data_IF_284549322633
#
_entry.id   IF_284549322633
#
_cell.length_a   1.000
_cell.length_b   1.000
_cell.length_c   1.000
_cell.angle_alpha   90.00
_cell.angle_beta   90.00
_cell.angle_gamma   90.00
#
_symmetry.space_group_name_H-M   'P 1'
#
loop_
_entity.id
_entity.type
_entity.pdbx_description
1 polymer ?
#
# COMPACT_ATOMS: atom_id res chain seq x y z
N UNK A 1 -57.06 37.15 1.01
CA UNK A 1 -55.76 37.51 0.77
C UNK A 1 -55.05 38.36 1.99
N UNK A 2 -54.19 38.00 2.33
CA UNK A 2 -53.19 36.95 2.28
C UNK A 2 -52.63 36.48 3.86
N UNK A 3 -52.06 34.88 3.57
CA UNK A 3 -51.24 34.25 4.69
C UNK A 3 -50.00 35.07 5.17
N UNK A 4 -50.18 35.02 6.49
CA UNK A 4 -48.44 35.08 7.00
C UNK A 4 -47.57 33.92 6.96
N UNK A 5 -46.25 33.75 6.07
CA UNK A 5 -46.07 32.78 6.04
C UNK A 5 -44.40 32.92 6.86
N UNK A 6 -43.84 32.04 7.66
CA UNK A 6 -42.89 32.23 8.48
C UNK A 6 -41.78 32.14 7.95
N UNK A 7 -40.76 32.59 7.66
CA UNK A 7 -39.62 32.45 7.17
C UNK A 7 -38.83 31.62 8.65
N UNK A 8 -38.08 30.52 8.15
CA UNK A 8 -36.94 29.59 9.13
C UNK A 8 -35.83 30.09 8.19
N UNK A 9 -34.97 30.60 9.51
CA UNK A 9 -33.17 30.83 8.52
C UNK A 9 -32.59 29.46 8.51
N UNK A 10 -32.29 28.94 7.56
CA UNK A 10 -31.74 27.50 7.31
C UNK A 10 -29.87 27.99 7.31
N UNK A 11 -29.62 28.14 8.81
CA UNK A 11 -27.91 28.09 8.30
C UNK A 11 -27.36 26.51 7.77
N UNK A 12 -27.17 27.08 6.58
CA UNK A 12 -25.97 25.94 6.18
C UNK A 12 -24.88 26.07 6.89
N UNK A 13 -24.59 24.74 7.68
CA UNK A 13 -22.74 24.56 7.72
C UNK A 13 -22.33 23.44 6.88
N UNK A 14 -22.27 23.42 5.42
CA UNK A 14 -21.54 22.64 4.66
C UNK A 14 -20.65 21.82 5.50
N UNK A 15 -20.41 20.52 5.75
CA UNK A 15 -19.28 19.52 6.58
C UNK A 15 -18.50 19.23 5.01
N UNK A 16 -18.07 19.91 3.97
CA UNK A 16 -17.31 19.35 2.83
C UNK A 16 -16.13 19.58 2.74
N UNK A 17 -15.24 20.00 3.91
CA UNK A 17 -14.16 20.11 3.86
C UNK A 17 -12.94 19.24 4.79
N UNK A 18 -13.59 18.04 5.28
CA UNK A 18 -12.77 17.10 5.59
C UNK A 18 -13.10 15.83 5.20
N UNK A 19 -14.11 15.51 4.29
CA UNK A 19 -14.11 13.96 3.73
C UNK A 19 -13.11 14.11 2.63
N UNK A 20 -12.30 15.48 2.25
CA UNK A 20 -11.83 14.88 1.33
C UNK A 20 -10.27 14.29 1.42
N UNK A 21 -10.17 13.91 2.80
CA UNK A 21 -8.84 13.55 3.13
C UNK A 21 -8.92 11.98 3.42
N UNK A 22 -9.51 11.58 2.77
CA UNK A 22 -10.02 10.03 2.81
C UNK A 22 -10.10 8.79 1.62
N UNK A 23 -9.82 9.52 0.48
CA UNK A 23 -9.70 8.64 -0.31
C UNK A 23 -7.89 8.38 -1.02
N UNK A 24 -7.32 7.33 -1.01
CA UNK A 24 -6.16 7.15 -1.65
C UNK A 24 -6.36 8.11 -2.94
N UNK A 25 -5.31 8.95 -2.94
CA UNK A 25 -5.07 9.64 -4.40
C UNK A 25 -5.02 8.89 -5.30
N UNK A 26 -5.80 8.82 -6.24
CA UNK A 26 -5.79 7.99 -7.64
C UNK A 26 -4.18 8.15 -8.38
N UNK A 27 -3.60 9.14 -8.01
CA UNK A 27 -2.06 9.40 -8.78
C UNK A 27 -1.33 9.74 -7.61
N UNK A 28 -1.45 8.59 -6.49
CA UNK A 28 -0.07 8.41 -5.16
C UNK A 28 0.99 7.75 -6.21
N UNK A 29 2.21 8.51 -6.50
CA UNK A 29 3.66 7.67 -6.93
C UNK A 29 4.23 6.92 -5.75
N UNK A 30 4.79 5.71 -6.15
CA UNK A 30 5.54 5.09 -5.14
C UNK A 30 6.57 5.23 -5.56
N UNK A 31 7.48 5.17 -4.97
CA UNK A 31 9.08 6.08 -5.13
C UNK A 31 10.28 5.39 -4.42
N UNK A 32 10.35 4.65 -3.36
CA UNK A 32 10.73 4.36 -2.71
C UNK A 32 10.44 2.37 -1.99
N UNK A 33 11.69 1.68 -2.61
CA UNK A 33 10.99 0.28 -2.26
C UNK A 33 12.05 -0.29 -1.31
N UNK A 34 11.75 -1.01 -0.59
CA UNK A 34 12.26 -1.95 0.43
C UNK A 34 12.05 -3.55 0.08
N UNK A 35 13.00 -4.21 -0.37
CA UNK A 35 13.30 -5.86 -0.89
C UNK A 35 13.45 -6.45 0.11
N UNK A 36 12.47 -7.51 0.40
CA UNK A 36 12.58 -8.38 1.18
C UNK A 36 12.64 -9.66 0.91
N UNK A 37 13.01 -10.99 2.16
CA UNK A 37 12.81 -12.40 0.62
C UNK A 37 12.70 -13.26 2.13
N UNK A 38 12.22 -14.33 1.75
CA UNK A 38 11.71 -15.73 2.68
C UNK A 38 12.25 -17.08 1.54
N UNK A 39 12.53 -17.45 2.15
CA UNK A 39 12.86 -19.04 0.84
C UNK A 39 12.27 -18.89 -0.31
N UNK A 40 10.93 -19.17 -0.43
CA UNK A 40 9.82 -19.29 -1.44
C UNK A 40 9.47 -17.57 -1.96
N UNK A 41 9.68 -16.47 -1.47
CA UNK A 41 9.27 -15.32 -2.07
C UNK A 41 10.05 -14.25 -1.73
N UNK A 42 9.56 -13.05 -3.10
CA UNK A 42 10.45 -11.51 -2.23
C UNK A 42 8.95 -11.14 -1.84
N UNK A 43 9.57 -10.19 -1.37
CA UNK A 43 8.18 -9.02 -0.75
C UNK A 43 8.67 -7.35 -1.23
N UNK A 44 8.11 -6.61 -2.33
CA UNK A 44 8.58 -5.36 -2.12
C UNK A 44 7.78 -4.72 -1.45
N UNK A 45 8.24 -3.74 -0.59
CA UNK A 45 7.52 -3.11 0.22
C UNK A 45 7.76 -1.55 -0.53
N UNK A 46 6.62 -0.89 -0.85
CA UNK A 46 6.66 0.34 -1.80
C UNK A 46 6.05 1.41 -1.34
N UNK A 47 6.51 2.80 -0.76
CA UNK A 47 5.62 3.83 -0.90
C UNK A 47 5.96 5.36 -1.34
N UNK A 48 5.08 6.18 -0.87
CA UNK A 48 5.18 7.30 -1.70
C UNK A 48 6.45 8.22 -1.10
N UNK A 49 6.35 9.61 -1.46
CA UNK A 49 7.72 10.58 -0.92
C UNK A 49 7.15 10.69 0.29
N UNK A 50 5.95 11.03 0.82
CA UNK A 50 5.65 11.47 2.32
C UNK A 50 5.13 10.11 3.52
N UNK A 51 5.94 9.04 2.76
CA UNK A 51 5.93 7.87 3.49
C UNK A 51 4.16 7.50 4.55
N UNK A 52 3.22 8.04 3.57
CA UNK A 52 1.92 8.12 4.25
C UNK A 52 1.31 6.66 3.68
N UNK A 53 1.76 6.50 2.14
CA UNK A 53 1.35 4.96 1.22
C UNK A 53 1.72 3.97 1.43
N UNK A 54 1.58 3.21 1.76
CA UNK A 54 2.59 1.54 1.82
C UNK A 54 1.67 0.45 0.54
N UNK A 55 2.59 -0.06 -0.32
CA UNK A 55 1.90 -1.24 -1.34
C UNK A 55 3.07 -2.31 -0.88
N UNK A 56 2.44 -3.37 -1.55
CA UNK A 56 3.34 -4.52 -0.97
C UNK A 56 2.79 -4.96 -2.46
N UNK A 57 4.08 -5.85 -3.10
CA UNK A 57 4.25 -6.29 -4.13
C UNK A 57 4.96 -7.88 -4.04
N UNK A 58 4.26 -9.27 -4.14
CA UNK A 58 4.78 -10.29 -3.99
C UNK A 58 5.26 -10.72 -5.20
N UNK A 59 6.61 -11.73 -4.80
CA UNK A 59 7.34 -12.29 -6.24
C UNK A 59 7.41 -14.06 -5.63
N UNK A 60 6.81 -14.49 -6.71
CA UNK A 60 7.44 -15.69 -6.43
C UNK A 60 9.15 -16.12 -7.01
N UNK A 61 9.87 -17.36 -5.95
CA UNK A 61 10.85 -17.77 -6.34
C UNK A 61 11.18 -19.17 -6.67
N UNK A 62 10.09 -19.97 -6.56
CA UNK A 62 10.22 -21.38 -6.43
C UNK A 62 10.30 -22.22 -7.58
N UNK A 63 9.64 -21.49 -9.17
CA UNK A 63 9.47 -21.63 -10.48
C UNK A 63 10.25 -20.86 -11.39
N UNK A 64 11.31 -20.90 -11.69
CA UNK A 64 12.61 -20.32 -12.50
C UNK A 64 11.42 -20.00 -14.33
N UNK A 65 10.99 -20.68 -14.06
CA UNK A 65 10.07 -20.87 -15.50
C UNK A 65 8.93 -19.89 -15.98
N UNK A 66 8.18 -19.54 -14.39
CA UNK A 66 7.45 -18.30 -14.37
C UNK A 66 7.09 -17.52 -13.96
N UNK A 67 7.23 -16.26 -13.72
CA UNK A 67 7.07 -14.97 -13.15
C UNK A 67 6.11 -15.06 -12.59
N UNK A 68 6.16 -15.54 -10.97
CA UNK A 68 4.31 -15.06 -10.48
C UNK A 68 5.05 -13.96 -9.70
N UNK A 69 3.98 -12.86 -10.35
CA UNK A 69 3.91 -11.76 -9.49
C UNK A 69 2.62 -11.14 -8.74
N UNK A 70 2.72 -10.49 -8.18
CA UNK A 70 1.43 -10.49 -7.01
C UNK A 70 1.18 -9.06 -6.61
N UNK A 71 0.07 -8.10 -7.31
CA UNK A 71 0.25 -6.87 -6.25
C UNK A 71 -1.48 -7.18 -5.18
N UNK A 72 -0.84 -6.32 -3.80
CA UNK A 72 -1.90 -6.11 -2.97
C UNK A 72 -2.17 -5.16 -3.11
N UNK A 73 -4.03 -5.47 -3.35
CA UNK A 73 -4.77 -4.51 -3.49
C UNK A 73 -4.76 -3.03 -2.40
N UNK A 74 -4.58 -3.67 -1.17
CA UNK A 74 -4.56 -2.96 0.00
C UNK A 74 -3.73 -1.97 0.20
N UNK A 75 -4.05 -0.71 0.72
CA UNK A 75 -3.13 0.57 1.29
C UNK A 75 -2.81 0.45 2.48
N UNK A 76 -1.69 0.49 2.76
CA UNK A 76 -1.37 0.20 4.22
C UNK A 76 -0.42 1.88 5.05
N UNK A 77 -0.86 1.38 6.31
CA UNK A 77 -0.18 2.43 7.32
C UNK A 77 1.17 1.77 7.33
N UNK A 78 2.01 2.98 7.84
CA UNK A 78 3.53 2.25 8.48
C UNK A 78 3.51 1.16 9.76
N UNK A 79 2.50 1.42 10.57
CA UNK A 79 1.82 0.21 11.30
C UNK A 79 1.47 -1.09 11.20
N UNK A 80 0.55 -1.04 9.65
CA UNK A 80 0.10 -2.04 9.34
C UNK A 80 1.75 -2.86 8.68
N UNK A 81 2.09 -2.09 7.53
CA UNK A 81 3.35 -3.09 7.15
C UNK A 81 4.23 -3.48 7.84
N UNK A 82 4.24 -2.51 9.28
CA UNK A 82 5.76 -3.10 10.34
C UNK A 82 4.66 -4.80 11.10
N UNK A 83 3.38 -4.67 11.08
CA UNK A 83 2.94 -5.66 11.37
C UNK A 83 2.87 -7.20 10.51
N UNK A 84 2.78 -6.71 9.12
CA UNK A 84 2.63 -7.43 8.15
C UNK A 84 4.04 -8.33 7.93
N UNK A 85 5.20 -7.24 8.11
CA UNK A 85 6.52 -7.87 7.69
C UNK A 85 6.54 -8.85 9.29
N UNK A 86 6.37 -8.32 10.23
CA UNK A 86 6.40 -9.73 11.59
C UNK A 86 5.85 -10.80 11.35
N UNK A 87 4.63 -10.20 11.02
CA UNK A 87 3.60 -11.89 10.37
C UNK A 87 4.48 -12.67 9.63
N UNK A 88 5.03 -12.30 8.48
CA UNK A 88 5.63 -12.96 7.57
C UNK A 88 6.94 -13.19 8.38
N UNK A 89 7.69 -12.59 8.78
CA UNK A 89 8.58 -13.38 9.55
C UNK A 89 8.49 -14.85 10.26
N UNK A 90 7.63 -14.44 11.49
CA UNK A 90 7.07 -15.67 12.05
C UNK A 90 6.40 -16.46 11.52
N UNK A 91 5.37 -16.60 10.46
CA UNK A 91 5.45 -17.48 10.14
C UNK A 91 6.48 -18.70 8.97
N UNK A 92 7.60 -17.85 9.02
CA UNK A 92 8.55 -18.15 8.01
C UNK A 92 10.09 -18.47 8.74
N UNK A 93 9.60 -18.64 10.08
CA UNK A 93 10.72 -18.96 11.30
C UNK A 93 11.62 -20.31 10.90
N UNK A 94 10.67 -21.33 11.13
CA UNK A 94 11.57 -22.09 10.54
C UNK A 94 12.15 -22.42 9.16
N UNK A 95 11.89 -21.84 7.96
CA UNK A 95 13.04 -21.35 6.90
C UNK A 95 13.88 -20.24 6.99
N UNK A 96 14.24 -19.46 7.86
CA UNK A 96 14.94 -18.59 8.39
C UNK A 96 14.51 -17.15 8.24
N UNK A 97 13.06 -17.40 8.41
CA UNK A 97 12.41 -15.95 8.44
C UNK A 97 12.16 -14.93 6.97
N UNK A 98 11.56 -13.96 7.25
CA UNK A 98 11.67 -13.03 6.63
C UNK A 98 12.96 -11.70 7.02
N UNK A 99 14.06 -11.37 6.12
CA UNK A 99 15.39 -10.91 5.91
C UNK A 99 14.90 -9.83 4.95
N UNK A 100 16.12 -8.63 5.23
CA UNK A 100 15.68 -7.49 4.49
C UNK A 100 16.76 -7.74 3.40
N UNK A 101 16.53 -6.99 2.29
CA UNK A 101 17.69 -7.25 0.96
C UNK A 101 18.30 -5.72 0.58
N UNK A 102 17.40 -5.30 0.37
CA UNK A 102 17.73 -3.47 0.47
C UNK A 102 16.98 -2.76 -0.19
N UNK A 103 16.77 -1.20 -0.33
CA UNK A 103 16.23 -0.31 -0.10
C UNK A 103 16.64 -0.30 -1.85
N UNK A 104 15.36 0.22 -2.96
CA UNK A 104 15.97 0.32 -4.46
C UNK A 104 14.51 1.22 -4.62
N UNK A 105 14.69 1.54 -6.33
CA UNK A 105 13.79 2.53 -6.73
C UNK A 105 13.09 2.30 -7.64
N UNK A 106 13.50 0.85 -7.86
CA UNK A 106 13.05 0.29 -9.23
C UNK A 106 13.17 -0.79 -9.23
N UNK A 107 12.57 -2.08 -10.06
CA UNK A 107 13.21 -2.95 -10.91
C UNK A 107 13.22 -3.19 -12.25
N UNK A 108 14.21 -3.70 -12.62
CA UNK A 108 14.70 -3.49 -13.85
C UNK A 108 14.46 -5.36 -14.41
N UNK A 109 14.12 -5.72 -15.26
CA UNK A 109 14.07 -7.19 -15.57
C UNK A 109 14.39 -7.68 -17.19
N UNK A 110 15.11 -8.50 -17.19
CA UNK A 110 16.06 -8.88 -18.55
C UNK A 110 14.71 -10.23 -18.73
N UNK A 111 14.22 -10.31 -20.22
CA UNK A 111 13.44 -11.21 -20.61
C UNK A 111 14.46 -11.75 -22.10
N UNK A 112 14.89 -13.09 -21.87
CA UNK A 112 15.50 -13.63 -23.26
C UNK A 112 14.47 -14.24 -24.03
N UNK A 113 15.06 -14.11 -25.42
CA UNK A 113 14.46 -14.38 -26.46
C UNK A 113 14.67 -16.10 -26.77
#
# INVERSE_FOLDING_TARGET
MASSENEASYHSTSPASDELRSLPPEHTCIQKFRLYETLSNFYMIGTDKSNTYWRVLKIGRLDPSELNVREDSTTYTESEISDLLRRIHEGNKSTGGLKFVTTCYGIVGMYDQ
#
